data_IF_292944134545
#
_entry.id   IF_292944134545
#
_cell.length_a   1.000
_cell.length_b   1.000
_cell.length_c   1.000
_cell.angle_alpha   90.00
_cell.angle_beta   90.00
_cell.angle_gamma   90.00
#
_symmetry.space_group_name_H-M   'P 1'
#
loop_
_entity.id
_entity.type
_entity.pdbx_description
1 polymer ?
#
# COMPACT_ATOMS: atom_id res chain seq x y z
N UNK A 1 18.76 -0.81 -16.82
CA UNK A 1 17.92 -0.14 -15.52
C UNK A 1 17.48 1.22 -15.78
N UNK A 2 16.00 1.08 -15.08
CA UNK A 2 15.06 1.87 -15.47
C UNK A 2 15.62 3.68 -15.58
N UNK A 3 15.32 4.45 -16.62
CA UNK A 3 15.91 5.05 -16.93
C UNK A 3 15.03 6.39 -16.47
N UNK A 4 14.81 6.97 -14.95
CA UNK A 4 13.80 7.72 -14.77
C UNK A 4 14.10 8.88 -14.55
N UNK A 5 13.72 10.47 -15.00
CA UNK A 5 13.92 11.60 -14.52
C UNK A 5 13.91 12.07 -13.43
N UNK A 6 14.03 13.08 -12.83
CA UNK A 6 14.54 13.50 -11.37
C UNK A 6 13.22 13.71 -11.18
N UNK A 7 11.75 14.19 -11.60
CA UNK A 7 10.71 14.46 -11.40
C UNK A 7 10.07 13.30 -11.24
N UNK A 8 9.95 11.98 -11.96
CA UNK A 8 9.51 11.02 -11.96
C UNK A 8 10.20 10.09 -10.45
N UNK A 9 11.41 10.14 -10.75
CA UNK A 9 12.26 9.72 -9.24
C UNK A 9 11.88 10.33 -8.13
N UNK A 10 11.35 11.60 -7.96
CA UNK A 10 10.88 12.28 -6.69
C UNK A 10 9.52 11.79 -6.68
N UNK A 11 8.44 11.77 -7.53
CA UNK A 11 7.03 11.51 -7.52
C UNK A 11 7.08 10.15 -7.25
N UNK A 12 7.88 9.30 -7.43
CA UNK A 12 7.83 7.71 -7.15
C UNK A 12 8.01 7.34 -5.27
N UNK A 13 8.73 8.39 -5.59
CA UNK A 13 9.47 8.10 -3.77
C UNK A 13 8.38 9.07 -3.10
N UNK A 14 7.78 9.74 -3.33
CA UNK A 14 6.16 10.35 -2.51
C UNK A 14 5.35 8.84 -2.75
N UNK A 15 5.23 8.47 -3.80
CA UNK A 15 4.43 7.23 -3.38
C UNK A 15 4.82 5.69 -3.28
N UNK A 16 5.84 5.66 -3.16
CA UNK A 16 6.32 4.52 -1.89
C UNK A 16 6.20 4.81 -0.71
N UNK A 17 5.86 5.65 0.01
CA UNK A 17 5.24 5.33 0.90
C UNK A 17 3.61 5.15 1.40
N UNK A 18 3.00 4.89 0.61
CA UNK A 18 1.89 4.19 0.49
C UNK A 18 1.71 2.84 0.27
N UNK A 19 2.99 2.44 0.58
CA UNK A 19 3.68 0.40 0.40
C UNK A 19 2.95 -0.28 1.53
N UNK A 20 2.50 -0.96 1.46
CA UNK A 20 2.41 -1.85 2.78
C UNK A 20 3.17 -3.43 2.38
N UNK A 21 3.47 -4.17 2.65
CA UNK A 21 3.92 -5.63 2.07
C UNK A 21 3.52 -7.13 2.75
N UNK A 22 3.06 -8.00 1.68
CA UNK A 22 2.97 -9.57 2.37
C UNK A 22 3.58 -10.23 0.68
N UNK A 23 4.59 -11.00 1.25
CA UNK A 23 5.20 -11.57 0.46
C UNK A 23 5.75 -10.58 -0.71
N UNK A 24 5.04 -9.73 -1.50
CA UNK A 24 5.78 -8.42 -2.01
C UNK A 24 5.12 -7.29 -1.84
N UNK A 25 5.51 -6.34 -2.29
CA UNK A 25 5.27 -4.51 -2.47
C UNK A 25 3.40 -4.82 -2.99
N UNK A 26 2.92 -4.00 -1.99
CA UNK A 26 1.27 -3.46 -2.31
C UNK A 26 0.78 -1.91 -1.98
N UNK A 27 0.42 -1.75 -3.33
CA UNK A 27 0.14 0.03 -2.98
C UNK A 27 -1.28 -0.19 -2.83
N UNK A 28 -1.48 0.63 -1.53
CA UNK A 28 -2.86 0.97 -1.03
C UNK A 28 -3.54 1.86 -1.18
N UNK A 29 -3.87 2.73 -2.55
CA UNK A 29 -4.38 3.86 -2.51
C UNK A 29 -6.19 3.60 -2.98
N UNK A 30 -6.93 3.54 -1.89
CA UNK A 30 -8.14 3.35 -1.26
C UNK A 30 -9.26 4.15 -1.88
N UNK A 31 -9.41 5.15 -1.45
CA UNK A 31 -9.23 6.55 -2.10
C UNK A 31 -8.76 7.80 -2.93
N UNK A 32 -8.60 7.90 -3.90
CA UNK A 32 -7.66 8.75 -4.54
C UNK A 32 -7.67 10.65 -4.09
N UNK A 33 -9.09 10.70 -4.14
CA UNK A 33 -9.47 11.73 -3.34
C UNK A 33 -9.39 12.31 -1.58
N UNK A 34 -8.95 11.13 -1.02
CA UNK A 34 -8.62 11.55 0.17
C UNK A 34 -7.42 12.34 0.31
N UNK A 35 -7.57 13.31 1.12
CA UNK A 35 -6.20 14.16 2.09
C UNK A 35 -4.97 13.02 2.49
N UNK A 36 -5.01 12.41 3.09
CA UNK A 36 -4.24 11.77 3.25
C UNK A 36 -2.98 10.77 1.50
N UNK A 37 -3.78 11.07 0.40
CA UNK A 37 -2.88 11.14 -0.71
C UNK A 37 -2.65 12.69 -1.33
N UNK A 38 -3.84 13.49 -1.65
CA UNK A 38 -3.58 14.98 -2.20
C UNK A 38 -2.58 15.43 -1.65
N UNK A 39 -2.86 16.02 0.00
CA UNK A 39 -1.73 16.69 0.47
C UNK A 39 -0.53 16.25 0.54
N UNK A 40 -0.12 14.96 -0.40
CA UNK A 40 1.52 14.55 -0.50
C UNK A 40 1.53 14.52 -2.50
N UNK A 41 0.65 15.16 -2.96
CA UNK A 41 0.40 15.23 -4.66
C UNK A 41 0.33 13.68 -5.05
N UNK A 42 -0.14 13.29 -5.04
CA UNK A 42 -0.96 11.82 -5.16
C UNK A 42 -2.10 12.26 -5.68
N UNK A 43 -2.39 12.34 -7.27
CA UNK A 43 -3.79 12.69 -7.21
C UNK A 43 -4.15 11.42 -8.45
N UNK A 44 -4.91 11.69 -9.09
CA UNK A 44 -5.57 10.84 -10.37
C UNK A 44 -4.78 11.38 -11.07
N UNK A 45 -4.59 12.68 -11.51
CA UNK A 45 -3.38 13.03 -12.62
C UNK A 45 -1.77 12.54 -12.51
N UNK A 46 -1.12 12.42 -11.14
CA UNK A 46 -0.45 11.80 -11.06
C UNK A 46 -0.06 10.34 -11.11
N UNK A 47 -0.71 9.73 -10.57
CA UNK A 47 -1.19 8.55 -10.75
C UNK A 47 -0.56 7.76 -11.87
N UNK A 48 -1.84 8.65 -13.20
CA UNK A 48 -1.98 8.04 -14.62
C UNK A 48 -0.17 8.70 -15.17
N UNK A 49 0.28 9.42 -14.79
CA UNK A 49 1.41 9.82 -14.64
C UNK A 49 2.71 8.52 -14.28
N UNK A 50 2.56 7.54 -13.52
CA UNK A 50 2.84 6.82 -13.03
C UNK A 50 2.76 5.69 -13.86
N UNK A 51 1.54 5.34 -13.78
CA UNK A 51 1.23 4.75 -14.85
C UNK A 51 1.60 4.33 -16.68
N UNK A 52 1.74 6.00 -17.46
CA UNK A 52 2.21 5.79 -18.61
C UNK A 52 3.64 5.74 -18.62
N UNK A 53 4.12 6.28 -17.34
CA UNK A 53 5.92 5.85 -17.27
C UNK A 53 6.09 4.08 -17.11
N UNK A 54 4.45 3.30 -16.86
CA UNK A 54 5.00 1.59 -16.56
C UNK A 54 5.50 1.20 -15.34
N UNK A 55 5.33 2.39 -13.97
CA UNK A 55 5.54 1.45 -12.82
C UNK A 55 4.45 1.24 -11.45
N UNK A 56 3.24 1.62 -12.81
CA UNK A 56 1.76 1.59 -11.75
C UNK A 56 1.10 0.63 -12.87
N UNK A 57 -0.41 0.20 -12.53
CA UNK A 57 -1.39 -0.17 -13.45
C UNK A 57 -2.63 0.75 -12.79
N UNK A 58 -2.92 1.65 -13.21
CA UNK A 58 -4.46 1.98 -12.42
C UNK A 58 -6.30 1.08 -13.05
N UNK A 59 -6.48 1.07 -12.27
CA UNK A 59 -8.02 0.37 -12.54
C UNK A 59 -8.84 1.13 -11.76
N UNK A 60 -10.13 2.15 -12.31
CA UNK A 60 -11.06 2.26 -11.83
C UNK A 60 -12.15 1.35 -11.61
N UNK A 61 -11.91 -0.22 -11.41
CA UNK A 61 -12.69 -1.17 -10.57
C UNK A 61 -12.32 -1.63 -9.20
N UNK A 62 -10.96 -1.21 -9.38
CA UNK A 62 -10.19 -1.50 -7.79
C UNK A 62 -9.94 -3.06 -7.88
N UNK A 63 -9.14 -3.16 -6.76
CA UNK A 63 -8.10 -4.74 -6.65
C UNK A 63 -8.94 -4.97 -5.65
N UNK A 64 -8.58 -6.34 -4.90
CA UNK A 64 -8.65 -7.25 -4.55
C UNK A 64 -7.93 -7.96 -4.11
N UNK A 65 -7.20 -8.32 -3.24
CA UNK A 65 -6.07 -9.59 -2.75
C UNK A 65 -7.10 -10.59 -1.63
N UNK A 66 -7.91 -11.79 -2.54
CA UNK A 66 -8.76 -13.03 -1.65
C UNK A 66 -8.09 -13.92 -1.43
N UNK A 67 -8.39 -15.19 -1.16
CA UNK A 67 -8.30 -16.13 -0.62
C UNK A 67 -7.42 -16.32 0.76
N UNK A 68 -7.65 -15.30 1.60
CA UNK A 68 -7.12 -15.25 3.26
C UNK A 68 -8.32 -15.68 3.92
N UNK A 69 -7.33 -17.16 4.87
CA UNK A 69 -7.74 -17.77 6.17
C UNK A 69 -8.45 -16.65 6.99
N UNK A 70 -8.89 -17.17 8.20
CA UNK A 70 -9.22 -16.00 9.63
C UNK A 70 -8.15 -14.62 9.84
N UNK A 71 -6.56 -15.10 9.70
CA UNK A 71 -5.87 -14.49 10.11
C UNK A 71 -4.55 -14.11 8.68
N UNK A 72 -4.03 -12.94 8.64
CA UNK A 72 -3.11 -12.47 8.27
C UNK A 72 -2.18 -11.63 8.80
N UNK A 73 -0.75 -11.18 8.19
CA UNK A 73 -0.26 -10.41 8.96
C UNK A 73 0.15 -9.60 7.72
N UNK A 74 0.53 -8.39 7.80
CA UNK A 74 0.96 -7.51 6.28
C UNK A 74 1.93 -6.37 7.30
N UNK A 75 3.24 -5.88 6.52
CA UNK A 75 4.25 -4.75 7.19
C UNK A 75 3.67 -3.81 6.42
N UNK A 76 3.93 -2.80 7.69
CA UNK A 76 3.87 -1.27 7.28
C UNK A 76 5.24 -0.66 7.81
N UNK A 77 6.42 -0.45 6.22
CA UNK A 77 7.43 0.10 7.02
C UNK A 77 8.66 -0.75 7.82
N UNK A 78 8.51 -2.35 7.87
CA UNK A 78 8.78 -3.14 8.51
C UNK A 78 8.00 -3.65 10.05
N UNK A 79 7.23 -3.06 9.84
CA UNK A 79 6.41 -2.95 11.21
C UNK A 79 5.33 -3.85 11.05
N UNK A 80 4.98 -5.08 11.52
CA UNK A 80 3.90 -5.98 11.21
C UNK A 80 3.11 -5.77 11.95
N UNK A 81 1.33 -5.66 11.19
CA UNK A 81 0.13 -5.40 11.94
C UNK A 81 -0.57 -6.61 11.64
N UNK A 82 -0.97 -7.99 12.27
CA UNK A 82 -1.59 -8.63 12.69
C UNK A 82 -3.02 -8.11 12.08
N UNK A 83 -3.49 -8.87 11.00
CA UNK A 83 -5.26 -8.95 10.54
C UNK A 83 -6.10 -10.07 10.88
N UNK A 84 -7.21 -9.74 11.55
CA UNK A 84 -8.15 -11.20 11.98
C UNK A 84 -9.44 -10.83 11.08
N UNK A 85 -9.86 -11.62 10.80
CA UNK A 85 -10.91 -11.84 9.78
C UNK A 85 -12.02 -12.43 10.50
N UNK A 86 -13.45 -11.52 9.92
CA UNK A 86 -14.53 -11.83 10.11
C UNK A 86 -15.01 -13.87 10.35
N UNK A 87 -14.72 -13.94 8.68
CA UNK A 87 -14.81 -15.29 8.76
C UNK A 87 -13.64 -16.80 8.63
N UNK A 88 -13.84 -17.64 9.02
CA UNK A 88 -12.99 -18.56 8.45
C UNK A 88 -11.79 -18.69 7.54
N UNK A 89 -12.48 -18.45 6.27
CA UNK A 89 -11.75 -18.67 4.68
C UNK A 89 -12.58 -17.91 3.91
N UNK A 90 -11.86 -18.37 2.59
CA UNK A 90 -12.01 -17.24 1.76
C UNK A 90 -12.69 -15.59 1.87
N UNK A 91 -11.80 -14.76 2.46
CA UNK A 91 -11.67 -13.66 2.99
C UNK A 91 -10.67 -12.77 2.12
N UNK A 92 -11.00 -11.30 1.52
CA UNK A 92 -10.42 -10.59 0.93
C UNK A 92 -9.98 -9.21 1.41
N UNK A 93 -9.16 -8.41 1.14
CA UNK A 93 -8.94 -7.20 1.70
C UNK A 93 -9.31 -6.08 -0.09
N UNK A 94 -9.68 -5.04 0.00
CA UNK A 94 -9.16 -3.93 -0.93
C UNK A 94 -7.78 -3.38 -0.87
N UNK A 95 -7.38 -3.29 -1.87
CA UNK A 95 -6.33 -3.09 -2.40
C UNK A 95 -6.66 -1.60 -2.56
N UNK A 96 -7.20 -1.21 -3.27
CA UNK A 96 -7.77 0.18 -3.74
C UNK A 96 -7.59 0.58 -5.47
N UNK A 97 -7.04 1.38 -5.67
CA UNK A 97 -7.39 1.67 -7.50
C UNK A 97 -5.57 1.00 -8.05
N UNK A 98 -5.02 1.11 -7.69
CA UNK A 98 -3.42 0.72 -7.80
C UNK A 98 -2.62 -0.37 -7.69
N UNK A 99 -2.18 -1.09 -8.71
CA UNK A 99 -1.55 -1.64 -8.58
C UNK A 99 0.04 -1.93 -8.70
N UNK A 100 1.24 -2.16 -8.40
CA UNK A 100 2.67 -1.65 -9.04
C UNK A 100 2.50 -3.09 -10.06
N UNK A 101 3.59 -2.54 -11.21
CA UNK A 101 4.10 -3.04 -12.56
C UNK A 101 5.17 -3.77 -11.90
N UNK A 102 5.62 -4.80 -12.13
CA UNK A 102 6.72 -5.53 -12.08
C UNK A 102 8.28 -4.62 -12.36
N UNK A 103 8.48 -3.82 -12.74
CA UNK A 103 9.45 -2.55 -12.80
C UNK A 103 9.37 -1.58 -11.84
N UNK A 104 7.87 -1.57 -11.11
CA UNK A 104 7.40 -0.58 -9.83
C UNK A 104 7.74 -1.50 -8.48
N UNK A 105 7.32 -2.56 -9.03
CA UNK A 105 7.74 -3.43 -7.65
C UNK A 105 9.41 -3.56 -7.44
N UNK A 106 10.21 -4.20 -8.29
CA UNK A 106 11.75 -4.00 -8.20
C UNK A 106 12.52 -2.71 -7.94
N UNK A 107 11.66 -1.30 -7.98
CA UNK A 107 11.97 0.14 -7.86
C UNK A 107 11.73 0.46 -6.19
N UNK A 108 10.72 -0.28 -6.01
CA UNK A 108 9.77 0.09 -4.34
C UNK A 108 10.86 -0.82 -3.83
N UNK A 109 11.30 -2.10 -3.95
CA UNK A 109 12.21 -2.47 -3.34
C UNK A 109 13.39 -1.95 -3.04
N UNK A 110 13.79 -1.27 -3.92
CA UNK A 110 15.58 -0.74 -4.18
C UNK A 110 15.19 0.43 -3.54
N UNK A 111 13.72 1.18 -3.19
CA UNK A 111 13.80 3.01 -2.87
C UNK A 111 13.21 2.58 -1.59
N UNK A 112 14.36 3.12 -0.59
CA UNK A 112 13.86 3.29 1.45
C UNK A 112 12.34 4.13 1.28
N UNK A 113 11.54 3.45 1.30
CA UNK A 113 10.32 4.03 1.96
C UNK A 113 10.16 5.25 3.30
N UNK A 114 10.06 6.09 2.83
CA UNK A 114 9.82 6.56 4.61
C UNK A 114 8.39 6.79 5.22
N UNK A 115 8.23 6.13 6.50
CA UNK A 115 7.16 6.29 7.13
C UNK A 115 6.24 7.45 7.38
N UNK A 116 5.30 6.92 6.59
CA UNK A 116 3.83 8.15 6.88
C UNK A 116 2.95 7.50 7.77
N UNK A 117 3.02 8.15 8.97
CA UNK A 117 1.99 7.89 10.13
C UNK A 117 0.46 7.92 9.90
N UNK A 118 0.14 9.38 9.03
CA UNK A 118 -1.41 9.43 8.84
C UNK A 118 -1.48 8.55 8.16
N UNK A 119 -0.79 8.06 6.92
CA UNK A 119 -1.59 6.92 5.82
C UNK A 119 -1.44 5.40 6.83
N UNK A 120 -0.21 4.41 7.68
CA UNK A 120 -0.89 3.75 8.51
C UNK A 120 -2.41 3.69 9.32
N UNK A 121 -2.63 4.85 10.06
CA UNK A 121 -3.67 5.04 10.31
C UNK A 121 -4.75 5.06 9.67
N UNK A 122 -4.72 5.71 8.75
CA UNK A 122 -5.36 5.89 7.60
C UNK A 122 -6.24 4.14 7.32
N UNK A 123 -5.46 4.00 6.55
CA UNK A 123 -5.55 2.01 6.14
C UNK A 123 -5.88 1.67 7.24
N UNK A 124 -5.31 1.38 8.55
CA UNK A 124 -6.42 0.76 9.70
C UNK A 124 -7.12 1.03 9.47
N UNK A 125 -7.60 2.40 10.11
CA UNK A 125 -9.33 2.50 10.38
C UNK A 125 -10.00 1.75 9.43
N UNK A 126 -10.00 2.67 7.94
CA UNK A 126 -10.56 1.51 6.74
C UNK A 126 -10.71 0.53 7.08
N UNK A 127 -9.93 -0.31 7.16
CA UNK A 127 -9.88 -2.07 7.74
C UNK A 127 -10.82 -2.23 8.86
N UNK A 128 -10.35 -1.17 9.78
CA UNK A 128 -11.47 -1.40 11.21
C UNK A 128 -12.63 -1.13 10.26
N UNK A 129 -13.49 -0.55 10.03
CA UNK A 129 -14.66 0.16 9.58
C UNK A 129 -15.19 -0.95 8.79
N UNK A 130 -14.36 -1.89 8.20
CA UNK A 130 -14.51 -2.92 7.35
C UNK A 130 -15.08 -4.18 8.19
N UNK A 131 -14.71 -4.31 9.65
CA UNK A 131 -14.83 -5.19 10.55
C UNK A 131 -14.01 -5.90 10.80
N UNK A 132 -12.68 -5.82 10.63
CA UNK A 132 -11.16 -6.30 10.80
C UNK A 132 -11.02 -5.99 12.64
N UNK A 133 -10.45 -7.00 13.10
CA UNK A 133 -9.52 -6.83 13.93
C UNK A 133 -8.33 -6.95 13.67
N UNK A 134 -7.65 -5.64 14.30
CA UNK A 134 -6.47 -4.86 14.24
C UNK A 134 -5.51 -5.37 15.31
N UNK A 135 -4.11 -5.93 15.31
CA UNK A 135 -3.34 -5.92 16.21
C UNK A 135 -2.32 -6.01 15.59
N UNK A 136 -1.65 -4.66 16.69
CA UNK A 136 -0.09 -4.02 16.73
C UNK A 136 0.87 -5.36 17.40
N UNK A 137 1.43 -5.81 16.73
CA UNK A 137 2.83 -6.49 17.40
C UNK A 137 3.78 -5.74 17.66
N UNK A 138 3.57 -5.87 19.13
CA UNK A 138 5.01 -5.05 19.75
C UNK A 138 6.05 -5.81 19.90
N UNK A 139 6.91 -5.96 19.16
CA UNK A 139 8.14 -6.97 18.92
C UNK A 139 9.56 -6.05 20.50
N UNK A 140 8.75 -7.19 21.53
CA UNK A 140 9.54 -7.34 23.02
C UNK A 140 11.12 -7.98 22.24
N UNK A 141 11.93 -7.25 21.87
CA UNK A 141 13.38 -7.10 21.83
C UNK A 141 13.88 -7.71 23.35
N UNK A 142 13.84 -9.16 23.41
CA UNK A 142 14.38 -9.78 24.45
C UNK A 142 15.98 -9.64 24.25
N UNK A 143 16.35 -8.09 24.91
CA UNK A 143 18.10 -7.99 25.35
C UNK A 143 18.84 -9.07 26.05
#
# INVERSE_FOLDING_TARGET
MLHLDPEDAALFKIFSQFIWVQGGPLALILDVEDEVYTKQGITSLTLRHLEKIGLVIVDPKGYVKGKFGKHTRLFYNGKPTKIEFPNKANNYLNLGYVLLTDPGKKLVMTCGTSRNQTFYEYVTRQWFEQGLILSSIQLNTCK
#
